data_IF_755974440919
#
_entry.id   IF_755974440919
#
_cell.length_a   1.000
_cell.length_b   1.000
_cell.length_c   1.000
_cell.angle_alpha   90.00
_cell.angle_beta   90.00
_cell.angle_gamma   90.00
#
_symmetry.space_group_name_H-M   'P 1'
#
loop_
_entity.id
_entity.type
_entity.pdbx_description
1 polymer ?
#
# COMPACT_ATOMS: atom_id res chain seq x y z
N UNK A 1 -11.94 7.31 -25.53
CA UNK A 1 -11.97 7.03 -24.35
C UNK A 1 -13.22 6.88 -23.30
N UNK A 2 -13.26 5.53 -23.11
CA UNK A 2 -14.28 5.01 -22.25
C UNK A 2 -14.71 5.65 -21.13
N UNK A 3 -13.54 6.45 -20.50
CA UNK A 3 -12.83 6.92 -18.86
C UNK A 3 -13.60 8.61 -18.98
N UNK A 4 -13.55 8.79 -19.65
CA UNK A 4 -13.87 10.12 -20.02
C UNK A 4 -15.27 11.20 -19.97
N UNK A 5 -15.71 11.66 -19.20
CA UNK A 5 -17.00 12.34 -19.06
C UNK A 5 -16.92 13.51 -20.26
N UNK A 6 -17.92 14.26 -20.57
CA UNK A 6 -18.10 15.63 -21.18
C UNK A 6 -17.31 16.44 -20.58
N UNK A 7 -17.07 16.46 -19.20
CA UNK A 7 -16.35 17.38 -18.49
C UNK A 7 -14.74 17.29 -18.43
N UNK A 8 -13.61 17.89 -18.55
CA UNK A 8 -12.21 17.80 -18.42
C UNK A 8 -12.54 17.64 -16.61
N UNK A 9 -11.49 16.47 -16.69
CA UNK A 9 -11.03 16.50 -15.34
C UNK A 9 -12.23 15.61 -14.35
N UNK A 10 -13.09 15.17 -14.96
CA UNK A 10 -14.08 14.24 -14.34
C UNK A 10 -13.93 13.26 -15.48
N UNK A 11 -13.39 11.83 -14.24
CA UNK A 11 -13.84 10.60 -15.14
C UNK A 11 -14.59 9.74 -14.73
N UNK A 12 -15.37 8.42 -15.53
CA UNK A 12 -16.18 7.72 -14.50
C UNK A 12 -15.56 6.34 -15.01
N UNK A 13 -16.01 5.71 -14.52
CA UNK A 13 -15.78 4.16 -14.27
C UNK A 13 -16.42 2.95 -13.48
N UNK A 14 -16.60 2.08 -13.45
CA UNK A 14 -17.18 1.04 -13.18
C UNK A 14 -18.71 0.94 -13.35
N UNK A 15 -19.59 0.71 -12.64
CA UNK A 15 -20.90 0.38 -12.55
C UNK A 15 -22.02 1.62 -13.45
N UNK A 16 -21.20 3.15 -12.67
CA UNK A 16 -21.97 4.23 -13.08
C UNK A 16 -21.66 4.40 -14.98
N UNK A 17 -21.16 3.80 -15.46
CA UNK A 17 -21.01 3.81 -16.95
C UNK A 17 -21.69 2.54 -17.87
N UNK A 18 -22.10 1.72 -17.22
CA UNK A 18 -22.90 0.59 -17.37
C UNK A 18 -22.82 -0.87 -17.11
N UNK A 19 -23.76 -1.68 -16.85
CA UNK A 19 -23.26 -2.79 -16.69
C UNK A 19 -21.74 -3.58 -17.07
N UNK A 20 -21.82 -4.05 -16.08
CA UNK A 20 -19.99 -4.74 -16.25
C UNK A 20 -19.60 -5.12 -15.08
N UNK A 21 -18.91 -7.01 -15.27
CA UNK A 21 -18.09 -7.28 -14.34
C UNK A 21 -17.34 -6.73 -13.76
N UNK A 22 -16.97 -7.43 -12.44
CA UNK A 22 -16.10 -6.59 -11.50
C UNK A 22 -14.29 -6.49 -11.72
N UNK A 23 -14.20 -7.53 -12.91
CA UNK A 23 -12.66 -7.00 -13.95
C UNK A 23 -12.76 -6.09 -14.30
N UNK A 24 -13.61 -5.61 -15.01
CA UNK A 24 -13.32 -4.79 -16.05
C UNK A 24 -13.82 -3.59 -14.87
N UNK A 25 -14.84 -3.66 -14.45
CA UNK A 25 -14.96 -2.38 -12.83
C UNK A 25 -13.24 -1.65 -12.85
N UNK A 26 -12.52 -2.76 -12.20
CA UNK A 26 -11.20 -2.60 -11.29
C UNK A 26 -10.04 -2.28 -12.33
N UNK A 27 -10.33 -2.76 -13.56
CA UNK A 27 -9.48 -2.13 -14.82
C UNK A 27 -9.56 -0.34 -15.17
N UNK A 28 -10.81 -0.31 -15.27
CA UNK A 28 -11.56 1.06 -16.06
C UNK A 28 -11.38 1.84 -14.57
N UNK A 29 -11.35 1.42 -13.12
CA UNK A 29 -11.16 2.30 -12.18
C UNK A 29 -9.25 2.84 -12.20
N UNK A 30 -8.76 1.48 -12.05
CA UNK A 30 -7.06 2.06 -12.48
C UNK A 30 -6.79 2.72 -13.83
N UNK A 31 -7.46 2.26 -14.78
CA UNK A 31 -7.08 3.54 -15.90
C UNK A 31 -7.97 5.28 -15.84
N UNK A 32 -8.54 4.99 -14.62
CA UNK A 32 -9.40 6.49 -14.37
C UNK A 32 -8.23 6.88 -13.39
N UNK A 33 -7.98 6.43 -12.79
CA UNK A 33 -6.34 7.10 -11.66
C UNK A 33 -5.25 7.25 -12.56
N UNK A 34 -4.79 6.67 -13.40
CA UNK A 34 -3.77 6.84 -14.49
C UNK A 34 -4.25 8.23 -15.24
N UNK A 35 -5.50 8.60 -15.64
CA UNK A 35 -5.84 9.45 -16.52
C UNK A 35 -5.32 10.89 -15.18
N UNK A 36 -6.50 10.64 -14.08
CA UNK A 36 -6.34 11.63 -13.01
C UNK A 36 -5.21 12.02 -12.69
N UNK A 37 -3.98 10.61 -12.49
CA UNK A 37 -2.62 11.21 -12.30
C UNK A 37 -1.73 11.86 -13.04
N UNK A 38 -2.14 12.15 -14.63
CA UNK A 38 -1.48 12.77 -15.53
C UNK A 38 -1.85 14.20 -15.37
N UNK A 39 -3.00 14.15 -15.12
CA UNK A 39 -3.38 15.58 -15.22
C UNK A 39 -3.11 16.37 -13.97
N UNK A 40 -2.88 15.36 -12.65
CA UNK A 40 -2.40 15.92 -11.36
C UNK A 40 -0.81 15.84 -11.15
N UNK A 41 0.10 15.22 -12.16
CA UNK A 41 1.41 15.23 -11.84
C UNK A 41 2.51 16.83 -12.16
N UNK A 42 2.18 17.44 -12.50
CA UNK A 42 2.07 19.19 -12.52
C UNK A 42 2.42 19.94 -11.16
N UNK A 43 1.25 19.12 -10.51
CA UNK A 43 0.37 19.43 -9.04
C UNK A 43 1.74 18.64 -8.16
N UNK A 44 2.08 17.96 -8.78
CA UNK A 44 2.96 16.79 -7.34
C UNK A 44 3.86 17.48 -6.36
N UNK A 45 4.03 17.54 -4.82
CA UNK A 45 4.58 17.56 -4.03
C UNK A 45 4.09 19.30 -3.41
N UNK A 46 3.32 19.93 -4.68
CA UNK A 46 3.17 21.17 -4.27
C UNK A 46 2.22 21.25 -3.17
N UNK A 47 1.25 20.58 -2.12
CA UNK A 47 0.89 20.39 -1.54
C UNK A 47 0.97 19.83 -0.58
N UNK A 48 2.33 19.43 0.26
CA UNK A 48 2.89 18.22 0.43
C UNK A 48 3.20 18.77 2.06
N UNK A 49 2.11 18.24 3.23
CA UNK A 49 2.76 18.62 4.44
C UNK A 49 3.79 18.02 4.85
N UNK A 50 4.92 18.27 5.55
CA UNK A 50 6.00 17.80 6.02
C UNK A 50 5.15 17.73 7.67
N UNK A 51 5.24 16.42 8.17
CA UNK A 51 4.62 16.51 9.61
C UNK A 51 6.35 16.38 10.43
N UNK A 52 6.54 16.89 11.32
CA UNK A 52 7.52 16.78 11.90
C UNK A 52 7.95 16.23 12.95
N UNK A 53 8.30 15.09 13.55
CA UNK A 53 7.79 14.08 14.71
C UNK A 53 8.64 14.59 15.71
N UNK A 54 8.13 14.26 16.61
CA UNK A 54 9.46 14.50 17.73
C UNK A 54 10.50 13.66 17.88
N UNK A 55 11.86 13.71 18.71
CA UNK A 55 12.90 13.10 18.85
C UNK A 55 12.68 11.58 19.13
N UNK A 56 12.88 10.90 18.80
CA UNK A 56 12.57 9.45 19.67
C UNK A 56 13.63 9.16 21.05
N UNK A 57 12.91 8.72 21.95
CA UNK A 57 13.37 8.63 23.58
C UNK A 57 14.48 7.22 23.38
N UNK A 58 15.38 7.15 23.72
CA UNK A 58 16.43 6.30 23.73
C UNK A 58 15.87 5.61 25.02
N UNK A 59 15.41 4.31 24.60
CA UNK A 59 14.35 3.50 26.06
C UNK A 59 15.64 2.26 25.71
N UNK A 60 16.86 2.28 25.33
CA UNK A 60 17.21 0.75 25.17
C UNK A 60 17.79 0.52 26.78
N UNK A 61 17.66 -0.63 27.35
CA UNK A 61 18.12 -1.03 28.41
C UNK A 61 17.16 -0.42 29.39
N UNK A 62 16.14 0.11 29.66
CA UNK A 62 15.21 0.32 30.59
C UNK A 62 14.49 -0.94 30.73
N UNK A 63 13.94 -1.49 31.96
CA UNK A 63 12.93 -1.61 32.48
C UNK A 63 11.70 -1.58 31.77
N UNK A 64 10.84 -2.46 31.63
CA UNK A 64 9.82 -2.28 30.77
C UNK A 64 8.71 -1.88 31.66
N UNK A 65 7.86 -0.68 31.28
CA UNK A 65 6.97 0.01 31.35
C UNK A 65 6.04 0.27 30.64
N UNK A 66 5.03 -0.64 30.99
CA UNK A 66 3.88 -0.87 30.10
C UNK A 66 2.36 -0.71 30.17
N UNK A 67 2.16 -0.06 29.27
CA UNK A 67 0.84 0.93 28.80
C UNK A 67 -0.10 -0.36 28.21
N UNK A 68 -1.12 -0.68 28.73
CA UNK A 68 -1.79 -1.40 28.23
C UNK A 68 -3.53 -1.20 27.88
N UNK A 69 -3.85 -0.58 26.95
CA UNK A 69 -5.16 -0.26 26.51
C UNK A 69 -6.25 -0.93 25.73
N UNK A 70 -7.11 -1.28 25.92
CA UNK A 70 -8.10 -1.95 26.06
C UNK A 70 -9.62 -1.81 25.43
N UNK A 71 -9.97 -2.45 24.40
CA UNK A 71 -10.85 -1.41 22.89
C UNK A 71 -12.29 -1.95 23.99
N UNK A 72 -13.43 -1.23 23.86
CA UNK A 72 -14.80 -1.60 24.35
C UNK A 72 -15.85 -1.22 23.15
N UNK A 73 -15.12 -1.94 21.96
CA UNK A 73 -15.73 -1.35 20.90
C UNK A 73 -17.12 -2.10 20.19
N UNK A 74 -18.27 -1.83 21.18
CA UNK A 74 -19.65 -1.85 20.88
C UNK A 74 -19.49 -3.58 21.44
N UNK A 75 -21.16 -4.29 19.83
CA UNK A 75 -20.91 -5.60 20.02
C UNK A 75 -20.05 -6.11 20.30
N UNK A 76 -19.16 -5.73 19.22
CA UNK A 76 -17.97 -6.52 18.92
C UNK A 76 -16.99 -7.00 19.85
N UNK A 77 -16.95 -6.31 20.67
CA UNK A 77 -16.12 -6.40 22.29
C UNK A 77 -16.81 -6.72 23.23
N UNK A 78 -17.13 -5.57 23.77
CA UNK A 78 -17.69 -5.45 25.00
C UNK A 78 -19.35 -6.30 25.19
N UNK A 79 -19.75 -6.60 23.79
CA UNK A 79 -21.11 -7.22 24.00
C UNK A 79 -21.07 -8.45 24.22
N UNK A 80 -19.65 -8.94 24.18
CA UNK A 80 -18.97 -10.72 24.80
C UNK A 80 -18.21 -10.88 25.56
N UNK A 81 -17.43 -9.68 25.52
CA UNK A 81 -15.65 -9.98 26.74
C UNK A 81 -16.08 -8.92 28.09
N UNK A 82 -16.29 -9.30 29.12
CA UNK A 82 -16.23 -8.59 29.95
C UNK A 82 -15.29 -8.03 30.21
N UNK A 83 -15.01 -7.00 29.66
CA UNK A 83 -13.81 -5.87 29.54
C UNK A 83 -12.83 -5.59 30.69
N UNK A 84 -14.17 -4.80 31.38
CA UNK A 84 -13.49 -4.63 33.29
C UNK A 84 -12.53 -5.77 33.72
N UNK A 85 -13.55 -7.29 33.43
CA UNK A 85 -12.19 -8.48 33.98
C UNK A 85 -11.34 -8.45 33.52
N UNK A 86 -11.30 -8.19 32.27
CA UNK A 86 -10.08 -8.51 31.22
C UNK A 86 -8.80 -7.01 32.19
N UNK A 87 -9.36 -6.13 32.27
CA UNK A 87 -8.61 -4.55 32.86
C UNK A 87 -7.66 -5.11 34.27
N UNK A 88 -8.88 -5.34 34.91
CA UNK A 88 -8.03 -6.32 36.54
C UNK A 88 -7.30 -7.19 36.20
N UNK A 89 -7.46 -8.35 35.56
CA UNK A 89 -6.66 -8.78 35.16
C UNK A 89 -4.91 -8.36 34.74
N UNK A 90 -5.34 -7.29 33.88
CA UNK A 90 -4.11 -6.92 33.45
C UNK A 90 -3.58 -6.09 34.12
N UNK A 91 -3.96 -5.12 35.27
CA UNK A 91 -3.23 -4.81 36.66
C UNK A 91 -2.29 -5.56 37.00
N UNK A 92 -2.41 -6.99 37.29
CA UNK A 92 -1.97 -7.96 37.83
C UNK A 92 -0.51 -8.21 37.29
N UNK A 93 -0.74 -7.91 35.49
CA UNK A 93 0.75 -8.19 34.68
C UNK A 93 2.17 -7.80 35.02
N UNK A 94 3.15 -8.53 35.30
CA UNK A 94 4.49 -7.80 35.19
C UNK A 94 4.76 -6.88 34.40
N UNK A 95 5.23 -5.65 34.72
CA UNK A 95 6.01 -4.77 34.38
C UNK A 95 4.68 -3.65 33.64
N UNK A 96 3.13 -3.93 33.95
CA UNK A 96 2.09 -2.79 33.45
C UNK A 96 2.03 -2.53 34.82
N UNK A 97 2.32 -1.11 34.20
CA UNK A 97 1.94 0.39 35.05
C UNK A 97 1.23 1.05 34.81
N UNK A 98 0.29 0.84 33.47
CA UNK A 98 -1.02 1.81 32.98
C UNK A 98 -1.85 0.63 32.21
N UNK A 99 -3.18 0.54 32.92
CA UNK A 99 -4.19 0.26 32.11
C UNK A 99 -5.49 0.97 32.18
N UNK A 100 -6.03 0.72 30.89
CA UNK A 100 -7.49 1.65 30.23
C UNK A 100 -8.17 1.29 29.19
N UNK A 101 -9.36 1.38 29.68
CA UNK A 101 -10.65 1.14 28.41
C UNK A 101 -10.93 2.35 27.88
N UNK A 102 -11.08 2.02 26.20
CA UNK A 102 -11.31 3.09 25.51
C UNK A 102 -12.59 2.41 25.10
N UNK A 103 -13.73 3.21 24.43
CA UNK A 103 -15.04 2.81 23.76
C UNK A 103 -14.26 2.50 22.37
N UNK A 104 -13.67 3.24 22.01
CA UNK A 104 -12.88 3.12 19.99
C UNK A 104 -11.12 3.29 20.65
N UNK A 105 -10.43 2.54 20.87
CA UNK A 105 -9.14 3.04 20.72
C UNK A 105 -8.47 3.01 19.43
N UNK A 106 -8.90 3.17 18.21
CA UNK A 106 -8.87 3.67 17.01
C UNK A 106 -9.28 5.59 16.94
N UNK A 107 -10.17 5.09 17.71
CA UNK A 107 -10.65 7.02 17.38
C UNK A 107 -9.42 8.30 18.08
N UNK A 108 -9.40 9.34 16.95
CA UNK A 108 -8.58 10.19 17.37
C UNK A 108 -8.41 10.87 18.49
N UNK A 109 -9.21 11.33 19.40
CA UNK A 109 -9.54 11.34 20.65
C UNK A 109 -8.48 10.38 21.36
N UNK A 110 -9.10 9.09 21.41
CA UNK A 110 -8.29 8.06 22.28
C UNK A 110 -6.70 8.25 21.71
N UNK A 111 -6.32 8.61 20.57
CA UNK A 111 -5.01 8.89 19.93
C UNK A 111 -4.02 10.04 20.53
N UNK A 112 -5.37 10.96 21.13
CA UNK A 112 -4.32 11.92 21.74
C UNK A 112 -4.34 11.84 23.28
N UNK A 113 -5.38 10.98 23.90
CA UNK A 113 -5.28 10.34 25.01
C UNK A 113 -4.13 9.39 24.98
N UNK A 114 -3.75 8.59 24.36
CA UNK A 114 -2.58 7.34 24.63
C UNK A 114 -1.60 8.35 24.19
N UNK A 115 -1.38 9.21 24.03
CA UNK A 115 0.05 10.36 23.94
C UNK A 115 0.62 10.45 25.57
N UNK A 116 -0.70 11.37 25.98
CA UNK A 116 -0.42 11.81 26.67
C UNK A 116 -0.25 10.67 27.57
N UNK A 117 -0.93 9.92 27.84
CA UNK A 117 -0.46 8.79 28.89
C UNK A 117 0.49 8.02 28.96
N UNK A 118 1.56 7.45 27.31
CA UNK A 118 2.89 7.74 27.62
C UNK A 118 3.65 8.82 28.22
N UNK A 119 3.42 9.65 28.23
CA UNK A 119 4.39 10.88 28.47
C UNK A 119 4.33 10.83 30.63
N UNK A 120 2.78 11.13 31.08
CA UNK A 120 2.36 11.18 32.22
C UNK A 120 2.94 9.90 33.01
N UNK A 121 2.80 8.49 32.56
CA UNK A 121 3.43 7.00 33.39
C UNK A 121 4.38 6.72 32.50
N UNK A 122 5.19 7.65 31.92
CA UNK A 122 6.57 7.34 30.76
C UNK A 122 6.70 5.77 30.81
N UNK A 123 5.64 6.18 30.05
CA UNK A 123 5.76 3.95 29.31
C UNK A 123 6.65 4.20 28.07
N UNK A 124 7.14 3.10 27.99
CA UNK A 124 8.24 2.61 27.27
C UNK A 124 7.82 1.57 26.27
N UNK A 125 6.67 0.93 26.60
CA UNK A 125 5.91 0.02 26.41
C UNK A 125 4.51 -0.35 26.04
N UNK A 126 3.58 -0.55 24.69
CA UNK A 126 2.55 -0.27 24.78
C UNK A 126 1.78 -1.67 24.35
N UNK A 127 0.65 -1.55 24.32
CA UNK A 127 0.19 -2.96 24.14
C UNK A 127 -1.63 -2.09 23.73
N UNK A 128 -1.84 -2.74 22.55
CA UNK A 128 -3.26 -2.39 22.55
C UNK A 128 -4.54 -3.90 22.48
N UNK A 129 -5.33 -3.81 23.06
CA UNK A 129 -6.04 -5.06 23.30
C UNK A 129 -6.92 -4.66 22.31
N UNK A 130 -6.99 -4.81 21.24
CA UNK A 130 -8.69 -4.74 20.20
C UNK A 130 -8.59 -5.71 19.09
N UNK A 131 -8.88 -4.67 17.90
CA UNK A 131 -9.38 -5.61 16.74
C UNK A 131 -8.00 -6.31 16.15
N UNK A 132 -8.29 -7.28 15.08
CA UNK A 132 -6.95 -7.54 14.16
C UNK A 132 -5.69 -6.32 13.79
N UNK A 133 -4.30 -6.53 13.86
CA UNK A 133 -3.43 -5.73 13.51
C UNK A 133 -3.72 -4.98 12.28
N UNK A 134 -4.06 -5.97 11.16
CA UNK A 134 -4.43 -5.95 9.92
C UNK A 134 -5.34 -4.55 9.24
N UNK A 135 -6.32 -4.02 10.60
CA UNK A 135 -6.86 -2.97 10.13
C UNK A 135 -6.44 -1.85 10.77
N UNK A 136 -5.71 -1.18 11.89
CA UNK A 136 -5.14 -0.65 12.68
C UNK A 136 -3.53 -0.28 12.99
N UNK A 137 -3.04 -1.75 12.66
CA UNK A 137 -1.62 -1.74 13.38
C UNK A 137 -0.99 0.39 13.24
N UNK A 138 -1.29 0.64 11.98
CA UNK A 138 -0.12 1.61 11.75
C UNK A 138 -0.53 3.00 12.15
N UNK A 139 -1.97 3.01 12.61
CA UNK A 139 -2.55 4.07 13.63
C UNK A 139 -1.65 4.07 14.79
N UNK A 140 -1.51 2.83 15.89
CA UNK A 140 -1.30 2.82 16.68
C UNK A 140 0.66 3.12 17.04
N UNK A 141 1.11 2.53 15.63
CA UNK A 141 2.36 3.03 15.72
C UNK A 141 2.96 4.25 15.22
N UNK A 142 1.97 5.34 14.26
CA UNK A 142 2.26 6.74 14.30
C UNK A 142 2.02 7.63 15.79
N UNK A 143 0.92 7.01 16.27
CA UNK A 143 0.64 7.69 17.77
C UNK A 143 1.42 7.73 18.11
N UNK A 144 2.73 6.15 18.56
CA UNK A 144 4.04 6.28 19.04
C UNK A 144 5.08 6.57 18.68
N UNK A 145 5.47 7.01 17.52
CA UNK A 145 5.94 7.98 16.98
C UNK A 145 5.82 10.00 17.23
N UNK A 146 4.64 10.24 17.14
CA UNK A 146 4.29 10.87 17.24
C UNK A 146 4.10 11.74 19.15
N UNK A 147 4.70 10.30 19.80
CA UNK A 147 4.70 10.55 21.47
C UNK A 147 6.63 10.15 21.80
N UNK A 148 7.14 10.31 20.45
CA UNK A 148 8.84 10.46 20.28
C UNK A 148 8.92 8.69 21.20
N UNK A 149 8.10 7.41 21.08
CA UNK A 149 8.58 6.20 21.14
C UNK A 149 8.72 5.39 19.89
N UNK A 150 9.65 5.28 20.00
CA UNK A 150 9.99 4.03 18.74
C UNK A 150 8.37 3.25 18.68
N UNK A 151 8.06 2.95 17.55
CA UNK A 151 7.09 2.56 16.86
C UNK A 151 7.06 0.90 16.88
N UNK A 152 8.12 0.71 16.73
CA UNK A 152 7.77 -1.03 17.05
C UNK A 152 8.24 -1.54 18.73
N UNK A 153 8.15 -0.59 19.41
CA UNK A 153 7.75 -0.89 20.96
C UNK A 153 6.44 -1.36 21.24
N UNK A 154 5.88 -2.04 20.33
CA UNK A 154 4.14 -1.73 20.40
C UNK A 154 3.89 -3.57 20.08
N UNK A 155 2.54 -3.76 20.69
CA UNK A 155 1.95 -5.07 20.14
C UNK A 155 0.36 -4.92 20.52
N UNK A 156 -0.20 -5.76 18.92
CA UNK A 156 -1.92 -5.81 19.11
C UNK A 156 -2.32 -6.86 19.67
N UNK A 157 -3.05 -7.07 20.86
CA UNK A 157 -3.73 -8.34 21.47
C UNK A 157 -4.93 -8.18 20.82
N UNK A 158 -5.31 -9.22 19.74
CA UNK A 158 -6.55 -9.35 18.87
C UNK A 158 -7.39 -9.75 19.54
N UNK A 159 -7.93 -9.43 20.20
CA UNK A 159 -9.23 -9.82 21.93
C UNK A 159 -10.39 -9.70 20.65
N UNK A 160 -10.61 -9.36 19.62
CA UNK A 160 -12.17 -9.43 18.69
C UNK A 160 -12.06 -10.42 17.85
N UNK A 161 -11.09 -10.48 16.77
CA UNK A 161 -11.55 -11.76 16.24
C UNK A 161 -10.62 -12.89 16.49
N UNK A 162 -9.93 -13.53 17.20
CA UNK A 162 -9.22 -14.45 18.11
C UNK A 162 -10.12 -14.49 19.36
N UNK A 163 -11.47 -13.41 19.79
CA UNK A 163 -11.97 -14.05 21.19
C UNK A 163 -12.94 -13.60 21.20
N UNK A 164 -13.81 -12.46 20.94
CA UNK A 164 -15.15 -11.98 21.07
C UNK A 164 -15.85 -13.14 19.62
N UNK A 165 -15.26 -12.71 18.47
CA UNK A 165 -15.85 -13.40 17.30
C UNK A 165 -16.08 -14.95 17.18
N UNK A 166 -14.82 -15.45 17.72
CA UNK A 166 -14.44 -16.92 18.01
C UNK A 166 -15.53 -17.71 18.93
N UNK A 167 -15.78 -16.88 19.90
CA UNK A 167 -16.54 -17.46 21.27
C UNK A 167 -17.94 -16.24 21.84
N UNK A 168 -18.47 -15.83 20.63
CA UNK A 168 -19.84 -15.21 20.41
C UNK A 168 -20.70 -15.74 21.23
N UNK A 169 -21.02 -16.87 21.57
CA UNK A 169 -22.07 -17.66 22.18
C UNK A 169 -21.43 -18.02 23.14
N UNK A 170 -20.24 -17.87 24.00
CA UNK A 170 -19.50 -18.24 25.21
C UNK A 170 -18.92 -17.43 25.52
N UNK A 171 -19.33 -15.65 26.44
CA UNK A 171 -19.13 -14.94 27.19
C UNK A 171 -17.48 -15.42 27.82
N UNK A 172 -17.74 -16.53 29.00
CA UNK A 172 -16.61 -16.82 29.89
C UNK A 172 -15.42 -17.28 29.03
N UNK A 173 -15.53 -17.52 27.77
CA UNK A 173 -14.51 -18.72 27.09
C UNK A 173 -13.99 -17.58 26.44
N UNK A 174 -14.56 -16.55 26.10
CA UNK A 174 -13.96 -15.23 25.40
C UNK A 174 -13.35 -14.23 26.19
N UNK A 175 -13.79 -14.11 27.63
CA UNK A 175 -13.54 -13.37 28.20
C UNK A 175 -11.98 -13.80 29.14
N UNK A 176 -11.41 -15.37 29.03
CA UNK A 176 -10.85 -16.56 29.37
C UNK A 176 -9.66 -16.12 28.22
N UNK A 177 -10.25 -15.91 26.77
CA UNK A 177 -9.40 -16.12 25.87
C UNK A 177 -8.93 -14.77 25.49
N UNK A 178 -9.58 -13.66 26.36
CA UNK A 178 -8.94 -12.33 26.23
C UNK A 178 -7.92 -12.01 26.62
N UNK A 179 -8.22 -12.80 28.34
CA UNK A 179 -6.63 -12.48 29.35
C UNK A 179 -6.09 -12.86 28.93
N UNK A 180 -5.76 -14.24 28.24
CA UNK A 180 -4.63 -15.43 27.57
C UNK A 180 -4.59 -14.14 26.31
N UNK A 181 -4.46 -13.68 25.76
CA UNK A 181 -4.02 -12.85 24.24
C UNK A 181 -3.59 -12.08 24.91
N UNK A 182 -4.29 -10.62 26.11
CA UNK A 182 -3.43 -9.81 26.73
C UNK A 182 -1.87 -10.23 27.18
N UNK A 183 -2.08 -11.06 27.89
CA UNK A 183 -0.83 -11.76 28.77
C UNK A 183 0.57 -12.27 27.97
N UNK A 184 0.16 -12.49 26.66
CA UNK A 184 0.73 -12.99 25.65
C UNK A 184 1.48 -11.55 24.98
N UNK A 185 1.08 -10.71 24.94
CA UNK A 185 1.03 -9.32 24.16
C UNK A 185 2.01 -8.98 25.37
N UNK A 186 1.73 -8.71 26.32
CA UNK A 186 2.42 -8.08 27.35
C UNK A 186 3.66 -8.54 28.01
N UNK A 187 3.73 -10.35 27.88
CA UNK A 187 5.12 -10.90 27.82
C UNK A 187 6.08 -10.65 26.52
N UNK A 188 5.25 -10.59 25.12
CA UNK A 188 5.96 -10.21 24.00
C UNK A 188 6.58 -8.89 24.30
N UNK A 189 5.87 -7.66 24.56
CA UNK A 189 6.40 -6.18 24.00
C UNK A 189 6.99 -6.14 25.50
N UNK A 190 7.36 -6.34 26.47
CA UNK A 190 8.30 -6.39 27.32
C UNK A 190 9.82 -6.95 27.11
N UNK A 191 9.46 -7.81 25.69
CA UNK A 191 11.20 -8.27 25.29
C UNK A 191 11.86 -7.46 23.92
N UNK A 192 10.73 -6.73 23.53
CA UNK A 192 11.09 -5.83 22.45
C UNK A 192 11.86 -4.78 22.23
N UNK A 193 12.77 -4.30 21.36
CA UNK A 193 14.19 -4.28 20.88
C UNK A 193 13.33 -2.52 19.88
N UNK A 194 14.16 -1.39 19.86
CA UNK A 194 13.48 -0.52 19.26
C UNK A 194 14.52 -0.80 17.79
N UNK A 195 13.41 -0.74 16.65
CA UNK A 195 14.12 -1.35 15.09
C UNK A 195 14.02 0.17 14.70
N UNK A 196 14.56 -0.05 13.67
CA UNK A 196 14.28 1.05 12.77
C UNK A 196 14.11 0.78 11.36
N UNK A 197 13.58 1.24 10.33
CA UNK A 197 13.07 1.48 8.83
C UNK A 197 14.46 1.49 8.18
N UNK A 198 14.62 0.62 7.73
CA UNK A 198 15.21 0.84 6.18
C UNK A 198 15.02 1.61 5.14
N UNK A 199 15.34 2.67 5.12
CA UNK A 199 14.73 3.45 3.31
C UNK A 199 15.83 2.97 2.24
N UNK A 200 15.02 2.47 0.97
CA UNK A 200 15.99 2.39 -0.10
C UNK A 200 15.34 3.41 -0.83
N UNK A 201 15.98 3.85 -1.55
CA UNK A 201 15.13 4.44 -2.68
C UNK A 201 14.68 3.84 -3.91
N UNK A 202 13.91 4.45 -4.24
CA UNK A 202 13.44 4.02 -6.00
C UNK A 202 13.61 4.27 -7.28
N UNK A 203 13.63 3.50 -7.77
CA UNK A 203 14.15 3.86 -9.17
C UNK A 203 13.37 4.38 -10.07
N UNK A 204 13.08 5.85 -10.58
CA UNK A 204 11.99 6.31 -11.34
C UNK A 204 11.86 6.46 -12.13
N UNK A 205 11.84 4.67 -12.90
CA UNK A 205 11.84 4.35 -14.06
C UNK A 205 11.34 3.77 -14.14
N UNK A 206 10.66 3.35 -15.54
CA UNK A 206 9.74 2.12 -15.73
C UNK A 206 10.36 0.77 -17.07
N UNK A 207 9.97 -0.49 -17.06
CA UNK A 207 10.38 -0.53 -18.38
C UNK A 207 9.18 -1.38 -18.60
N UNK A 208 8.52 -1.54 -19.80
CA UNK A 208 7.90 -1.87 -20.66
C UNK A 208 8.03 -3.21 -21.49
N UNK A 209 8.01 -4.13 -21.41
CA UNK A 209 8.07 -5.21 -21.99
C UNK A 209 6.26 -6.07 -23.04
N UNK A 210 6.96 -5.19 -24.50
CA UNK A 210 6.15 -5.21 -25.48
C UNK A 210 5.66 -3.94 -25.94
N UNK A 211 5.41 -3.81 -27.14
CA UNK A 211 4.79 -2.80 -28.27
C UNK A 211 3.73 -2.50 -28.66
N UNK A 212 3.22 -3.63 -27.82
CA UNK A 212 1.20 -3.38 -28.36
C UNK A 212 0.81 -2.70 -27.95
N UNK A 213 -0.45 -2.76 -28.36
CA UNK A 213 -1.58 -1.58 -27.48
C UNK A 213 -1.54 -1.47 -26.14
N UNK A 214 -1.54 -2.16 -24.96
CA UNK A 214 -1.65 -2.16 -23.64
C UNK A 214 -0.01 -1.64 -23.68
N UNK A 215 1.41 -1.85 -24.00
CA UNK A 215 2.41 -1.59 -23.53
C UNK A 215 2.63 -0.15 -23.81
N UNK A 216 2.08 0.29 -25.16
CA UNK A 216 2.03 1.60 -25.50
C UNK A 216 1.41 2.10 -24.67
N UNK A 217 0.25 2.05 -24.11
CA UNK A 217 -0.72 2.62 -23.87
C UNK A 217 -0.59 2.95 -21.90
N UNK A 218 0.56 2.05 -21.55
CA UNK A 218 1.04 1.95 -19.85
C UNK A 218 2.30 2.75 -19.83
N UNK A 219 2.65 3.02 -20.92
CA UNK A 219 4.45 3.54 -21.16
C UNK A 219 3.95 5.14 -21.38
N UNK A 220 2.96 5.23 -22.05
CA UNK A 220 2.25 6.91 -22.62
C UNK A 220 1.88 7.38 -21.09
N UNK A 221 1.01 6.43 -20.56
CA UNK A 221 0.65 6.79 -19.15
C UNK A 221 1.15 7.62 -17.83
N UNK A 222 2.28 6.69 -18.13
CA UNK A 222 3.77 6.85 -16.95
C UNK A 222 4.38 8.23 -17.68
N UNK A 223 4.75 8.11 -18.77
CA UNK A 223 5.67 9.34 -19.17
C UNK A 223 4.54 10.35 -19.09
N UNK A 224 3.68 10.72 -19.84
CA UNK A 224 2.54 12.00 -19.34
C UNK A 224 2.86 12.59 -18.12
N UNK A 225 2.79 11.46 -16.94
CA UNK A 225 3.30 11.69 -15.48
C UNK A 225 4.53 11.56 -14.85
N UNK A 226 5.56 11.97 -15.77
CA UNK A 226 6.80 12.76 -15.77
C UNK A 226 7.73 11.72 -15.57
N UNK A 227 7.55 10.21 -15.58
CA UNK A 227 8.61 9.51 -15.32
C UNK A 227 8.99 8.59 -16.42
N UNK A 228 10.82 8.58 -16.71
CA UNK A 228 11.42 7.72 -17.70
C UNK A 228 11.22 6.62 -18.06
N UNK A 229 10.44 5.76 -19.39
CA UNK A 229 10.25 4.66 -19.71
C UNK A 229 10.72 4.18 -20.99
N UNK A 230 11.19 2.70 -20.64
CA UNK A 230 12.06 2.14 -22.06
C UNK A 230 10.59 0.86 -22.39
N UNK A 231 10.38 1.14 -23.39
CA UNK A 231 9.86 -0.18 -23.92
C UNK A 231 10.59 -1.10 -25.03
N UNK A 232 10.48 -2.16 -24.36
CA UNK A 232 11.24 -3.34 -25.30
C UNK A 232 9.86 -4.34 -25.72
N UNK A 233 10.60 -3.87 -27.53
CA UNK A 233 9.36 -4.96 -28.47
C UNK A 233 10.65 -5.57 -29.22
N UNK A 234 10.09 -7.03 -29.36
CA UNK A 234 10.82 -7.84 -30.29
C UNK A 234 10.38 -8.17 -31.62
N UNK A 235 9.53 -7.11 -31.95
CA UNK A 235 9.47 -6.69 -33.49
C UNK A 235 9.74 -5.50 -33.96
N UNK A 236 10.19 -5.43 -35.49
CA UNK A 236 10.95 -4.60 -35.73
C UNK A 236 9.77 -3.03 -35.77
N UNK A 237 8.39 -3.22 -35.84
CA UNK A 237 7.51 -2.18 -35.41
C UNK A 237 6.30 -2.59 -34.42
N UNK A 238 5.85 -1.61 -33.72
CA UNK A 238 5.08 -1.34 -32.60
C UNK A 238 3.61 -1.62 -33.19
N UNK A 239 2.89 -1.89 -32.32
CA UNK A 239 0.99 -2.44 -32.72
C UNK A 239 0.81 -3.66 -32.51
N UNK A 240 1.78 -4.54 -31.77
CA UNK A 240 1.10 -6.40 -31.82
C UNK A 240 0.29 -6.48 -32.62
N UNK A 241 -0.52 -7.58 -32.12
CA UNK A 241 -2.34 -7.56 -32.35
C UNK A 241 -2.67 -6.95 -33.44
N UNK A 242 -2.74 -5.33 -32.54
CA UNK A 242 -3.62 -4.22 -33.20
C UNK A 242 -3.35 -3.87 -34.89
N UNK A 243 -2.36 -4.45 -35.18
CA UNK A 243 -1.95 -4.31 -36.79
C UNK A 243 -2.97 -5.44 -37.81
N UNK A 244 -3.18 -5.89 -37.02
CA UNK A 244 -4.35 -6.82 -37.47
C UNK A 244 -6.03 -6.89 -37.32
N UNK A 245 -6.30 -5.64 -36.61
CA UNK A 245 -7.82 -5.40 -36.69
C UNK A 245 -8.19 -4.44 -37.28
N UNK A 246 -8.88 -4.16 -37.71
CA UNK A 246 -9.56 -2.86 -38.65
C UNK A 246 -10.84 -2.25 -37.66
N UNK A 247 -11.62 -3.15 -37.67
CA UNK A 247 -12.99 -2.63 -36.69
C UNK A 247 -13.33 -2.84 -35.41
N UNK A 248 -13.70 -2.21 -34.69
CA UNK A 248 -14.27 -2.48 -33.29
C UNK A 248 -15.73 -3.13 -33.77
N UNK A 249 -16.42 -3.80 -32.78
CA UNK A 249 -18.13 -4.22 -32.95
C UNK A 249 -18.77 -3.10 -33.37
N UNK A 250 -18.37 -2.05 -32.57
CA UNK A 250 -19.11 -0.51 -32.77
C UNK A 250 -18.95 0.36 -34.15
N UNK A 251 -17.86 -0.33 -34.72
CA UNK A 251 -17.43 0.05 -35.67
C UNK A 251 -16.10 1.23 -35.78
N UNK A 252 -15.54 1.37 -34.62
CA UNK A 252 -14.45 2.55 -34.62
C UNK A 252 -13.62 1.66 -35.90
N UNK A 253 -12.36 3.07 -35.76
CA UNK A 253 -11.05 2.49 -36.85
C UNK A 253 -10.15 2.39 -35.78
N UNK A 254 -9.60 0.95 -36.47
CA UNK A 254 -8.23 0.48 -35.09
C UNK A 254 -7.01 1.13 -35.64
N UNK A 255 -7.09 1.13 -37.15
CA UNK A 255 -5.63 1.85 -37.84
C UNK A 255 -5.34 2.78 -37.69
N UNK A 256 -6.68 3.86 -37.20
CA UNK A 256 -6.39 5.39 -37.49
C UNK A 256 -6.38 5.58 -35.99
N UNK A 257 -6.41 4.84 -34.59
CA UNK A 257 -6.29 5.15 -32.82
C UNK A 257 -4.50 4.32 -33.24
N UNK A 258 -4.20 3.32 -33.77
CA UNK A 258 -2.76 2.33 -33.49
C UNK A 258 -1.96 3.19 -34.31
N UNK A 259 -2.14 4.39 -35.37
CA UNK A 259 -1.35 5.30 -35.86
C UNK A 259 -0.95 6.70 -34.74
N UNK A 260 -2.22 6.67 -34.29
CA UNK A 260 -2.04 8.33 -33.30
C UNK A 260 -1.22 7.78 -32.06
N UNK A 261 -1.23 6.45 -31.65
CA UNK A 261 -1.05 5.86 -30.06
C UNK A 261 0.19 6.03 -30.66
N UNK A 262 0.75 4.94 -31.63
CA UNK A 262 2.26 5.12 -32.19
C UNK A 262 3.02 6.62 -32.59
N UNK A 263 2.44 7.12 -33.02
CA UNK A 263 2.81 8.52 -33.15
C UNK A 263 3.42 9.05 -32.05
N UNK A 264 2.34 9.19 -30.99
CA UNK A 264 2.40 9.74 -29.79
C UNK A 264 3.73 9.17 -28.74
N UNK A 265 3.40 8.00 -28.84
CA UNK A 265 4.85 7.15 -28.34
C UNK A 265 6.19 7.27 -28.68
N UNK A 266 6.14 7.36 -30.07
CA UNK A 266 7.73 7.85 -30.71
C UNK A 266 7.93 9.02 -30.67
N UNK A 267 7.05 9.98 -30.49
CA UNK A 267 7.30 11.28 -30.31
C UNK A 267 7.59 11.88 -28.98
N UNK A 268 7.51 11.34 -28.15
CA UNK A 268 7.51 11.36 -26.12
C UNK A 268 8.92 11.64 -25.98
N UNK A 269 8.95 12.69 -25.22
CA UNK A 269 10.92 13.15 -25.51
C UNK A 269 11.35 12.01 -23.99
N UNK A 270 10.15 11.67 -22.94
CA UNK A 270 10.46 10.23 -22.13
C UNK A 270 10.53 8.87 -22.23
N UNK A 271 9.74 8.76 -23.11
CA UNK A 271 9.56 7.21 -23.88
C UNK A 271 10.81 6.82 -24.80
N UNK A 272 11.98 5.85 -24.30
CA UNK A 272 12.81 5.33 -25.20
C UNK A 272 12.10 3.82 -25.81
N UNK A 273 11.91 3.84 -27.00
CA UNK A 273 11.91 2.43 -27.72
C UNK A 273 13.14 1.70 -27.91
N UNK A 274 13.07 0.51 -27.59
CA UNK A 274 14.02 -0.54 -28.42
C UNK A 274 13.39 -1.92 -29.36
N UNK A 275 13.11 -1.66 -30.03
CA UNK A 275 13.06 -2.40 -31.42
C UNK A 275 14.08 -3.16 -31.57
N UNK A 276 13.44 -4.87 -31.93
CA UNK A 276 14.53 -6.09 -31.85
C UNK A 276 14.92 -6.49 -31.37
N UNK A 277 14.46 -6.39 -29.87
CA UNK A 277 14.56 -6.51 -28.64
C UNK A 277 14.44 -7.32 -28.18
N UNK A 278 15.12 -8.08 -27.05
CA UNK A 278 14.77 -9.59 -26.31
C UNK A 278 15.11 -9.20 -24.91
N UNK A 279 14.56 -9.77 -23.57
CA UNK A 279 14.58 -10.47 -22.45
C UNK A 279 15.55 -11.00 -22.60
N UNK A 280 16.85 -11.18 -21.46
CA UNK A 280 17.82 -12.50 -21.40
C UNK A 280 17.67 -12.28 -20.27
N UNK A 281 17.98 -11.44 -18.99
CA UNK A 281 17.92 -11.72 -17.60
C UNK A 281 17.06 -11.03 -17.25
N UNK A 282 16.53 -11.03 -16.10
CA UNK A 282 16.05 -10.16 -14.88
C UNK A 282 16.42 -10.31 -13.81
N UNK A 283 16.93 -9.17 -12.77
CA UNK A 283 17.22 -9.01 -11.30
C UNK A 283 17.28 -7.94 -10.51
N UNK A 284 17.70 -7.67 -9.41
CA UNK A 284 17.20 -6.88 -8.48
C UNK A 284 15.98 -7.33 -7.44
N UNK A 285 15.40 -6.23 -6.79
CA UNK A 285 14.33 -6.48 -5.96
C UNK A 285 13.30 -4.74 -6.08
N UNK A 286 11.96 -5.10 -5.31
CA UNK A 286 11.27 -4.20 -5.91
C UNK A 286 11.79 -2.75 -5.58
N UNK A 287 11.36 -1.86 -6.51
CA UNK A 287 12.18 -0.97 -6.78
C UNK A 287 12.97 -0.49 -7.55
N UNK A 288 14.22 -1.84 -7.05
CA UNK A 288 15.38 -1.61 -8.05
C UNK A 288 15.76 -2.61 -8.67
N UNK A 289 15.26 -2.97 -9.89
CA UNK A 289 15.14 -3.78 -10.80
C UNK A 289 16.02 -3.64 -11.84
N UNK A 290 17.46 -4.77 -12.20
CA UNK A 290 18.69 -4.55 -13.12
C UNK A 290 17.74 -5.82 -14.73
N UNK A 291 17.65 -5.23 -16.02
CA UNK A 291 17.15 -5.95 -16.86
C UNK A 291 17.88 -6.15 -17.93
N UNK A 292 18.72 -7.55 -18.42
CA UNK A 292 19.50 -6.91 -19.46
C UNK A 292 18.87 -7.53 -20.70
N UNK A 293 18.98 -6.87 -21.58
CA UNK A 293 18.38 -7.21 -22.93
C UNK A 293 19.51 -7.03 -24.48
N UNK A 294 19.03 -7.66 -25.22
CA UNK A 294 20.01 -7.93 -26.50
C UNK A 294 18.97 -7.32 -27.35
N UNK A 295 19.65 -6.10 -27.89
CA UNK A 295 19.00 -4.98 -28.66
C UNK A 295 19.36 -4.70 -30.55
N UNK A 296 18.78 -4.70 -31.25
CA UNK A 296 18.89 -4.52 -32.42
C UNK A 296 19.36 -6.21 -33.00
N UNK A 297 19.78 -5.62 -34.24
CA UNK A 297 20.38 -6.90 -35.38
C UNK A 297 21.23 -7.30 -35.25
N UNK A 298 22.47 -6.33 -34.65
CA UNK A 298 23.86 -6.72 -33.95
C UNK A 298 23.58 -7.30 -32.57
N UNK A 299 22.22 -8.09 -31.84
CA UNK A 299 21.96 -8.28 -30.64
C UNK A 299 22.89 -7.54 -29.69
N UNK A 300 22.78 -6.09 -29.30
CA UNK A 300 23.78 -5.35 -28.40
C UNK A 300 23.69 -5.81 -27.23
N UNK A 301 24.24 -6.16 -26.27
CA UNK A 301 23.64 -6.18 -24.85
C UNK A 301 23.26 -4.96 -24.36
N UNK A 302 22.20 -4.40 -23.56
CA UNK A 302 22.06 -3.35 -22.73
C UNK A 302 21.58 -3.93 -21.33
N UNK A 303 22.18 -3.00 -20.42
CA UNK A 303 21.48 -3.45 -18.81
C UNK A 303 20.20 -1.75 -18.38
N UNK A 304 19.37 -2.61 -18.33
CA UNK A 304 18.50 -1.38 -17.66
C UNK A 304 18.19 -1.05 -16.15
N UNK A 305 18.34 -0.25 -15.67
CA UNK A 305 17.80 -0.07 -14.71
C UNK A 305 16.57 0.43 -14.09
N UNK A 306 15.45 -0.25 -13.54
CA UNK A 306 13.67 0.42 -13.29
C UNK A 306 13.32 -0.18 -11.82
N UNK A 307 12.53 1.27 -11.68
CA UNK A 307 11.46 0.51 -10.45
C UNK A 307 10.45 0.07 -10.15
N UNK A 308 9.86 0.19 -11.67
CA UNK A 308 8.76 -0.95 -11.97
C UNK A 308 9.03 -1.64 -13.56
N UNK A 309 8.70 -2.71 -13.38
CA UNK A 309 8.33 -3.38 -14.75
C UNK A 309 6.73 -3.71 -15.15
N UNK A 310 6.61 -3.70 -16.11
CA UNK A 310 4.89 -4.07 -16.40
C UNK A 310 5.73 -4.78 -17.95
N UNK A 311 4.70 -5.69 -17.88
CA UNK A 311 4.54 -7.41 -18.71
C UNK A 311 3.63 -6.85 -20.07
N UNK A 312 3.56 -6.90 -21.09
CA UNK A 312 2.76 -6.19 -21.94
C UNK A 312 2.95 -7.15 -23.25
N UNK A 313 3.42 -8.95 -22.83
CA UNK A 313 3.61 -9.25 -24.14
C UNK A 313 2.80 -9.74 -25.16
N UNK A 314 1.40 -9.42 -24.48
CA UNK A 314 0.04 -10.53 -25.36
C UNK A 314 -0.60 -11.84 -25.87
N UNK A 315 -0.77 -11.75 -27.03
CA UNK A 315 -0.73 -13.39 -27.03
C UNK A 315 -0.64 -13.81 -28.22
N UNK A 316 -0.36 -15.12 -28.41
CA UNK A 316 0.31 -15.36 -29.67
C UNK A 316 -1.07 -16.32 -30.76
#
# INVERSE_FOLDING_TARGET
NPLLSSRPGVYVSGSFQGPKDIASSVTEASGSACAAGVKLAGARHTVTKTVVMPDERDVLGEEPRIGVFICKCGINIAGVIDVEAVENYTKTLPNVVYTGENLFTCSQDTQVSIKELIDEHNLNRVVVASCTPKTHEGIFMDTLEEAGLNKYLFEMANIRNQGSWMHFHEPEKATKKAKDLVRMAVARVATLGPLHDKRISVIDKALVIGGGVAGMTAAKGLADQGYEVTIVEKEEHLGGLGKRLYHTIEGDDIQAYLKDLITAVENHEKIEILKQALVVEFGGYKGNFETTILAGTSMEERKIDHGVLIVATGAT
#
